data_IF_224283446828
#
_entry.id   IF_224283446828
#
_cell.length_a   1.000
_cell.length_b   1.000
_cell.length_c   1.000
_cell.angle_alpha   90.00
_cell.angle_beta   90.00
_cell.angle_gamma   90.00
#
_symmetry.space_group_name_H-M   'P 1'
#
loop_
_entity.id
_entity.type
_entity.pdbx_description
1 polymer ?
#
# COMPACT_ATOMS: atom_id res chain seq x y z
N UNK A 1 -16.30 13.32 66.12
CA UNK A 1 -16.31 14.16 64.86
C UNK A 1 -15.29 14.27 63.98
N UNK A 2 -13.60 14.53 64.71
CA UNK A 2 -12.26 14.68 64.16
C UNK A 2 -11.95 13.43 63.19
N UNK A 3 -12.20 12.11 63.64
CA UNK A 3 -11.87 11.06 63.17
C UNK A 3 -12.26 10.78 61.74
N UNK A 4 -13.56 10.75 61.70
CA UNK A 4 -14.47 10.71 60.60
C UNK A 4 -14.17 11.60 59.57
N UNK A 5 -13.74 12.79 59.70
CA UNK A 5 -13.50 13.68 58.83
C UNK A 5 -12.25 13.49 58.19
N UNK A 6 -11.20 13.18 59.20
CA UNK A 6 -9.54 12.13 58.22
C UNK A 6 -9.87 10.92 57.74
N UNK A 7 -11.00 9.76 57.64
CA UNK A 7 -11.00 9.14 56.79
C UNK A 7 -11.50 9.64 55.55
N UNK A 8 -12.68 10.58 55.35
CA UNK A 8 -13.31 10.63 54.23
C UNK A 8 -11.86 11.70 53.35
N UNK A 9 -10.73 12.48 54.05
CA UNK A 9 -10.15 13.24 53.24
C UNK A 9 -8.76 12.36 52.85
N UNK A 10 -8.67 11.28 53.35
CA UNK A 10 -7.76 10.05 52.38
C UNK A 10 -8.32 9.58 51.16
N UNK A 11 -9.77 9.30 51.24
CA UNK A 11 -9.96 8.56 49.93
C UNK A 11 -10.73 9.18 48.69
N UNK A 12 -10.25 10.62 48.78
CA UNK A 12 -10.29 11.97 48.00
C UNK A 12 -9.05 11.87 47.21
N UNK A 13 -7.75 12.09 47.97
CA UNK A 13 -6.30 12.41 47.39
C UNK A 13 -6.06 10.77 46.56
N UNK A 14 -6.57 9.49 46.96
CA UNK A 14 -6.15 8.41 45.91
C UNK A 14 -6.99 8.38 45.08
N UNK A 15 -7.99 9.11 44.57
CA UNK A 15 -8.63 9.21 43.68
C UNK A 15 -8.44 10.15 42.08
N UNK A 16 -7.65 11.24 42.86
CA UNK A 16 -7.40 12.12 41.95
C UNK A 16 -5.54 11.76 41.27
N UNK A 17 -5.23 10.98 41.49
CA UNK A 17 -3.62 10.36 41.49
C UNK A 17 -4.25 9.86 40.34
N UNK A 18 -5.10 8.95 40.00
CA UNK A 18 -5.30 8.06 39.22
C UNK A 18 -5.64 8.76 37.92
N UNK A 19 -6.10 9.84 37.75
CA UNK A 19 -7.06 10.57 36.91
C UNK A 19 -5.78 11.81 36.38
N UNK A 20 -4.72 11.98 36.50
CA UNK A 20 -3.25 12.68 35.97
C UNK A 20 -2.31 11.96 35.08
N UNK A 21 -2.31 10.33 35.45
CA UNK A 21 -1.30 9.47 35.10
C UNK A 21 -1.84 8.67 33.88
N UNK A 22 -3.05 9.91 33.36
CA UNK A 22 -3.24 9.26 31.92
C UNK A 22 -2.80 10.55 30.89
N UNK A 23 -2.99 11.48 31.45
CA UNK A 23 -2.41 12.62 30.05
C UNK A 23 -1.24 13.23 30.03
N UNK A 24 -0.59 12.34 30.41
CA UNK A 24 1.23 12.59 29.96
C UNK A 24 1.74 11.47 29.06
N UNK A 25 1.26 11.51 28.03
CA UNK A 25 2.23 10.81 27.01
C UNK A 25 1.51 10.50 25.27
N UNK A 26 0.98 11.99 25.38
CA UNK A 26 1.22 12.28 23.86
C UNK A 26 2.29 13.47 23.73
N UNK A 27 3.83 12.95 23.49
CA UNK A 27 4.23 13.59 23.20
C UNK A 27 3.60 14.55 21.43
N UNK A 28 3.82 15.44 20.82
CA UNK A 28 3.73 15.53 19.52
C UNK A 28 4.98 14.84 18.55
N UNK A 29 4.88 13.86 17.95
CA UNK A 29 5.37 13.12 16.96
C UNK A 29 6.09 14.17 16.27
N UNK A 30 7.41 14.21 16.78
CA UNK A 30 8.33 15.26 16.06
C UNK A 30 9.09 14.31 14.87
N UNK A 31 8.01 15.13 13.76
CA UNK A 31 8.88 14.16 12.61
C UNK A 31 10.17 14.52 12.14
N UNK A 32 10.77 13.74 12.57
CA UNK A 32 12.70 13.55 12.51
C UNK A 32 12.26 13.64 11.12
N UNK A 33 13.30 14.40 10.03
CA UNK A 33 13.43 14.01 8.73
C UNK A 33 14.07 12.44 8.95
N UNK A 34 13.69 11.85 7.86
CA UNK A 34 14.26 10.12 7.90
C UNK A 34 15.78 10.20 7.74
N UNK A 35 16.37 9.37 8.12
CA UNK A 35 18.05 9.31 7.95
C UNK A 35 18.12 9.14 6.15
N UNK A 36 19.79 8.59 5.95
CA UNK A 36 19.05 8.37 4.22
C UNK A 36 19.36 6.68 4.74
N UNK A 37 19.49 6.05 5.39
CA UNK A 37 19.44 4.68 5.71
C UNK A 37 17.80 4.27 5.53
N UNK A 38 17.30 5.16 6.17
CA UNK A 38 15.52 4.48 6.43
C UNK A 38 14.99 5.00 4.71
N UNK A 39 15.30 6.16 4.28
CA UNK A 39 14.91 6.41 3.32
C UNK A 39 15.30 5.24 2.38
N UNK A 40 16.70 5.00 2.04
CA UNK A 40 17.22 3.85 1.36
C UNK A 40 16.38 2.34 1.62
N UNK A 41 16.54 1.98 3.03
CA UNK A 41 15.36 0.84 3.59
C UNK A 41 14.07 0.97 2.96
N UNK A 42 13.06 2.07 2.43
CA UNK A 42 11.48 2.49 2.47
C UNK A 42 11.92 2.14 0.99
N UNK A 43 12.74 2.75 0.41
CA UNK A 43 13.02 2.18 -1.03
C UNK A 43 12.91 1.20 -1.66
N UNK A 44 13.55 0.06 -0.84
CA UNK A 44 13.73 -1.00 -1.22
C UNK A 44 12.65 -1.90 -1.19
N UNK A 45 12.02 -1.53 0.00
CA UNK A 45 10.48 -2.28 0.37
C UNK A 45 9.85 -2.08 -0.44
N UNK A 46 9.47 -0.46 -0.78
CA UNK A 46 8.18 0.02 -1.99
C UNK A 46 8.35 -0.88 -3.46
N UNK A 47 10.38 -0.78 -3.74
CA UNK A 47 10.66 -1.44 -5.27
C UNK A 47 9.89 -3.66 -4.77
N UNK A 48 10.27 -3.78 -3.52
CA UNK A 48 10.14 -5.22 -3.24
C UNK A 48 8.62 -5.72 -2.89
N UNK A 49 7.64 -4.74 -2.97
CA UNK A 49 6.19 -4.68 -2.94
C UNK A 49 5.96 -4.45 -3.96
N UNK A 50 6.37 -3.57 -5.08
CA UNK A 50 5.64 -3.51 -6.58
C UNK A 50 6.03 -4.46 -7.22
N UNK A 51 7.46 -5.35 -6.94
CA UNK A 51 7.41 -6.53 -7.71
C UNK A 51 6.55 -8.02 -7.89
N UNK A 52 6.66 -7.88 -5.88
CA UNK A 52 5.39 -8.60 -5.67
C UNK A 52 4.03 -8.73 -5.81
N UNK A 53 3.40 -7.18 -5.94
CA UNK A 53 2.34 -6.95 -6.35
C UNK A 53 2.32 -7.57 -8.10
N UNK A 54 3.24 -7.75 -9.02
CA UNK A 54 3.37 -7.59 -10.43
C UNK A 54 3.21 -9.17 -10.68
N UNK A 55 4.32 -9.78 -9.83
CA UNK A 55 4.47 -10.98 -10.36
C UNK A 55 2.75 -11.65 -9.67
N UNK A 56 2.12 -11.28 -8.70
CA UNK A 56 0.70 -11.73 -7.98
C UNK A 56 -0.22 -11.63 -9.11
N UNK A 57 -0.14 -10.25 -9.90
CA UNK A 57 -0.85 -9.92 -11.06
C UNK A 57 -0.61 -10.76 -12.15
N UNK A 58 0.98 -11.17 -12.52
CA UNK A 58 1.02 -11.76 -13.93
C UNK A 58 0.75 -13.18 -13.74
N UNK A 59 0.25 -14.12 -12.53
CA UNK A 59 -0.22 -14.93 -12.04
C UNK A 59 -1.46 -15.25 -12.37
N UNK A 60 -2.51 -14.24 -13.00
CA UNK A 60 -3.73 -14.11 -12.90
C UNK A 60 -4.29 -14.11 -14.48
N UNK A 61 -3.49 -13.73 -15.17
CA UNK A 61 -3.16 -13.48 -16.60
C UNK A 61 -3.24 -15.11 -17.42
N UNK A 62 -4.19 -15.29 -18.33
CA UNK A 62 -3.86 -16.23 -19.39
C UNK A 62 -2.87 -16.06 -20.33
N UNK A 63 -2.29 -14.94 -20.34
CA UNK A 63 -1.09 -15.02 -21.36
C UNK A 63 -0.32 -15.73 -21.34
N UNK A 64 0.40 -16.28 -22.21
CA UNK A 64 2.09 -16.93 -22.17
C UNK A 64 2.87 -16.22 -21.43
N UNK A 65 4.24 -17.00 -21.76
CA UNK A 65 5.90 -16.52 -20.78
C UNK A 65 6.23 -15.50 -21.62
N UNK A 66 6.40 -15.56 -22.74
CA UNK A 66 6.56 -14.24 -22.95
C UNK A 66 5.70 -12.47 -23.40
N UNK A 67 4.55 -13.01 -23.26
CA UNK A 67 3.49 -11.98 -23.18
C UNK A 67 3.44 -11.36 -21.71
N UNK A 68 3.73 -12.21 -20.82
CA UNK A 68 3.66 -12.16 -19.10
C UNK A 68 5.09 -11.17 -19.27
N UNK A 69 6.59 -11.67 -19.79
CA UNK A 69 7.53 -10.90 -20.14
C UNK A 69 6.69 -9.40 -20.57
N UNK A 70 6.30 -9.07 -21.70
CA UNK A 70 6.20 -7.67 -22.32
C UNK A 70 5.15 -6.96 -21.16
N UNK A 71 4.18 -7.54 -20.47
CA UNK A 71 3.38 -7.20 -19.49
C UNK A 71 4.42 -6.90 -18.65
N UNK A 72 4.92 -7.52 -17.84
CA UNK A 72 5.92 -7.03 -16.68
C UNK A 72 6.56 -5.83 -17.13
N UNK A 73 7.23 -5.62 -18.52
CA UNK A 73 8.27 -4.35 -18.57
C UNK A 73 7.03 -3.45 -18.44
N UNK A 74 6.17 -3.39 -19.25
CA UNK A 74 4.97 -2.24 -19.24
C UNK A 74 4.96 -1.94 -18.25
N UNK A 75 4.36 -2.51 -17.00
CA UNK A 75 4.28 -2.53 -15.72
C UNK A 75 5.03 -1.93 -15.06
N UNK A 76 6.43 -2.19 -15.16
CA UNK A 76 7.44 -2.22 -14.54
C UNK A 76 7.78 0.04 -14.64
N UNK A 77 7.73 -0.34 -15.87
CA UNK A 77 7.68 1.19 -16.76
C UNK A 77 6.43 2.19 -15.90
N UNK A 78 5.24 1.67 -16.08
CA UNK A 78 3.92 2.54 -16.17
C UNK A 78 3.88 3.14 -14.26
N UNK A 79 4.78 2.01 -13.45
CA UNK A 79 5.09 2.40 -12.29
C UNK A 79 5.63 3.51 -11.75
N UNK A 80 7.17 3.25 -12.67
CA UNK A 80 7.62 4.63 -12.34
C UNK A 80 7.25 5.70 -12.77
N UNK A 81 6.74 5.59 -14.04
CA UNK A 81 6.20 6.78 -14.69
C UNK A 81 4.68 7.90 -13.74
N UNK A 82 3.94 6.77 -13.48
CA UNK A 82 2.89 6.89 -12.26
C UNK A 82 3.88 7.54 -11.02
N UNK A 83 4.69 6.84 -10.19
CA UNK A 83 5.56 7.39 -9.25
C UNK A 83 5.98 8.82 -9.72
N UNK A 84 6.37 8.93 -10.49
CA UNK A 84 6.79 10.09 -11.38
C UNK A 84 6.21 11.46 -11.35
N UNK A 85 5.06 11.39 -11.65
CA UNK A 85 3.61 11.88 -11.98
C UNK A 85 3.57 12.46 -10.57
N UNK A 86 3.12 11.16 -9.43
CA UNK A 86 2.84 11.53 -8.10
C UNK A 86 4.21 12.85 -7.43
N UNK A 87 5.28 12.25 -7.94
CA UNK A 87 6.47 13.30 -7.36
C UNK A 87 6.04 14.86 -7.82
N UNK A 88 5.47 15.01 -9.06
CA UNK A 88 5.31 16.40 -10.00
C UNK A 88 4.54 17.33 -8.84
N UNK A 89 4.75 18.50 -8.27
CA UNK A 89 3.63 19.68 -7.60
C UNK A 89 2.59 20.04 -9.01
N UNK A 90 1.51 19.65 -8.91
CA UNK A 90 0.41 20.56 -9.35
C UNK A 90 0.23 21.55 -8.58
N UNK A 91 -0.39 22.45 -9.44
CA UNK A 91 -1.15 23.83 -8.94
C UNK A 91 -2.88 23.44 -8.52
N UNK A 92 -3.15 22.93 -9.42
CA UNK A 92 -4.41 22.06 -9.52
C UNK A 92 -4.84 21.27 -9.24
N UNK A 93 -5.79 20.56 -8.30
CA UNK A 93 -5.88 19.00 -8.23
C UNK A 93 -6.57 18.16 -9.41
N UNK A 94 -7.37 18.73 -10.42
CA UNK A 94 -7.74 18.14 -11.37
C UNK A 94 -5.94 17.53 -12.71
N UNK A 95 -5.48 18.53 -12.52
CA UNK A 95 -4.11 18.45 -13.80
C UNK A 95 -3.56 17.06 -13.44
N UNK A 96 -3.42 16.63 -12.20
CA UNK A 96 -2.93 15.10 -11.66
C UNK A 96 -3.75 14.45 -11.86
N UNK A 97 -5.26 14.48 -12.02
CA UNK A 97 -6.09 13.40 -12.20
C UNK A 97 -6.21 13.54 -13.84
N UNK A 98 -5.93 14.53 -14.68
CA UNK A 98 -5.90 14.36 -15.94
C UNK A 98 -4.65 13.42 -16.29
N UNK A 99 -3.08 14.14 -15.86
CA UNK A 99 -2.48 13.49 -16.30
C UNK A 99 -2.18 11.96 -15.89
N UNK A 100 -2.58 11.58 -14.92
CA UNK A 100 -3.00 9.91 -14.04
C UNK A 100 -3.45 9.26 -15.70
N UNK A 101 -4.83 9.94 -16.34
CA UNK A 101 -5.72 9.79 -17.21
C UNK A 101 -5.05 9.64 -18.60
N UNK A 102 -4.27 10.42 -18.60
CA UNK A 102 -2.97 10.24 -20.39
C UNK A 102 -2.42 9.36 -19.99
N UNK A 103 -1.51 8.92 -18.87
CA UNK A 103 -1.04 8.04 -18.83
C UNK A 103 -1.32 6.77 -18.33
N UNK A 104 -3.10 6.45 -17.70
CA UNK A 104 -3.69 5.15 -17.98
C UNK A 104 -3.87 5.00 -19.40
N UNK A 105 -4.37 5.82 -20.43
CA UNK A 105 -4.98 5.71 -22.38
C UNK A 105 -3.88 5.45 -22.70
N UNK A 106 -2.51 5.99 -22.84
CA UNK A 106 -1.54 6.03 -23.74
C UNK A 106 -0.32 4.61 -23.51
N UNK A 107 -0.45 4.43 -22.18
CA UNK A 107 1.03 3.60 -21.53
C UNK A 107 1.12 2.14 -22.22
N UNK A 108 -0.59 1.65 -22.38
CA UNK A 108 -0.39 0.33 -22.79
C UNK A 108 -1.09 -0.01 -24.13
N UNK A 109 -1.44 1.58 -24.70
CA UNK A 109 -2.10 1.35 -26.35
C UNK A 109 -1.21 0.30 -27.62
N UNK A 110 0.01 0.14 -27.33
CA UNK A 110 0.71 -1.38 -27.96
C UNK A 110 0.44 -2.41 -27.33
N UNK A 111 0.36 -2.45 -26.33
CA UNK A 111 0.36 -3.52 -25.53
C UNK A 111 -1.46 -4.31 -25.54
N UNK A 112 -2.22 -3.83 -25.66
CA UNK A 112 -3.47 -4.08 -26.27
C UNK A 112 -3.64 -4.44 -27.77
N UNK A 113 -2.73 -4.67 -28.84
CA UNK A 113 -2.47 -5.59 -29.81
C UNK A 113 -1.65 -6.61 -29.95
N UNK A 114 -1.01 -6.91 -28.84
CA UNK A 114 0.00 -8.43 -28.27
C UNK A 114 -0.99 -8.95 -27.53
N UNK A 115 -1.74 -8.80 -26.11
CA UNK A 115 -2.58 -9.58 -25.52
C UNK A 115 -3.93 -9.78 -25.83
N UNK A 116 -4.87 -10.56 -25.08
CA UNK A 116 -5.84 -10.85 -25.25
C UNK A 116 -6.86 -9.49 -24.91
N UNK A 117 -7.98 -9.71 -25.32
CA UNK A 117 -9.02 -8.86 -24.21
C UNK A 117 -9.67 -9.10 -23.32
N UNK A 118 -9.42 -9.76 -22.76
CA UNK A 118 -9.80 -10.53 -21.69
C UNK A 118 -8.15 -10.04 -20.35
N UNK A 119 -7.17 -10.57 -20.61
CA UNK A 119 -6.06 -9.84 -20.03
C UNK A 119 -5.83 -8.15 -19.98
N UNK A 120 -6.36 -7.79 -21.45
CA UNK A 120 -6.17 -6.32 -21.48
C UNK A 120 -7.30 -5.38 -20.19
N UNK A 121 -8.11 -6.25 -19.71
CA UNK A 121 -9.36 -5.77 -18.99
C UNK A 121 -9.30 -6.14 -17.66
N UNK A 122 -7.98 -7.38 -17.44
CA UNK A 122 -7.33 -7.42 -16.30
C UNK A 122 -6.56 -6.42 -15.78
N UNK A 123 -5.68 -6.46 -16.51
CA UNK A 123 -4.93 -4.63 -16.65
C UNK A 123 -5.50 -3.64 -16.32
N UNK A 124 -6.76 -3.37 -16.84
CA UNK A 124 -7.55 -1.91 -16.86
C UNK A 124 -7.98 -2.24 -15.34
N UNK A 125 -8.61 -3.05 -14.65
CA UNK A 125 -9.18 -3.33 -13.57
C UNK A 125 -8.05 -3.34 -12.10
N UNK A 126 -7.34 -3.72 -12.61
CA UNK A 126 -5.59 -3.52 -11.84
C UNK A 126 -5.24 -2.22 -12.15
N UNK A 127 -5.16 -1.11 -12.42
CA UNK A 127 -4.51 0.48 -12.85
C UNK A 127 -5.70 0.92 -11.95
N UNK A 128 -7.00 0.59 -12.42
CA UNK A 128 -8.26 1.29 -11.51
C UNK A 128 -8.12 1.43 -9.94
N UNK A 129 -7.37 0.26 -9.57
CA UNK A 129 -7.53 -0.25 -7.96
C UNK A 129 -8.07 -1.32 -7.46
N UNK A 130 -8.91 -1.85 -8.63
CA UNK A 130 -9.96 -3.21 -8.32
C UNK A 130 -9.53 -4.36 -8.11
N UNK A 131 -7.78 -4.30 -8.36
CA UNK A 131 -7.04 -6.21 -8.10
C UNK A 131 -6.46 -5.87 -6.71
N UNK A 132 -6.89 -6.91 -6.04
CA UNK A 132 -6.81 -7.47 -4.70
C UNK A 132 -5.76 -8.61 -4.40
N UNK A 133 -4.06 -7.87 -4.01
CA UNK A 133 -3.35 -9.34 -3.69
C UNK A 133 -3.14 -10.04 -3.05
N UNK A 134 -4.47 -9.92 -1.91
CA UNK A 134 -4.36 -10.75 -0.94
C UNK A 134 -5.58 -11.67 -1.04
N UNK A 135 -5.82 -11.87 -2.11
CA UNK A 135 -6.98 -13.07 -2.97
C UNK A 135 -5.66 -13.68 -3.60
N UNK A 136 -5.03 -13.48 -4.01
CA UNK A 136 -4.07 -14.31 -4.67
C UNK A 136 -3.40 -15.08 -3.92
N UNK A 137 -3.05 -14.46 -2.56
CA UNK A 137 -2.15 -14.64 -1.64
C UNK A 137 -2.47 -15.95 -0.98
N UNK A 138 -4.02 -15.55 -0.60
CA UNK A 138 -4.62 -16.76 0.16
C UNK A 138 -5.04 -17.83 -1.04
N UNK A 139 -4.97 -17.79 -2.12
CA UNK A 139 -5.30 -19.00 -3.10
C UNK A 139 -3.86 -19.87 -2.90
N UNK A 140 -2.62 -18.80 -2.84
CA UNK A 140 -1.46 -19.43 -3.30
C UNK A 140 -1.14 -20.64 -1.98
N UNK A 141 -1.34 -19.69 -0.65
CA UNK A 141 -1.37 -20.67 0.40
C UNK A 141 -2.25 -22.05 0.58
N UNK A 142 -3.66 -21.24 0.16
CA UNK A 142 -4.59 -22.64 0.11
C UNK A 142 -3.73 -24.15 -0.59
N UNK A 143 -3.40 -23.69 -1.94
CA UNK A 143 -2.98 -24.40 -2.93
C UNK A 143 -1.73 -25.25 -2.41
N UNK A 144 -0.26 -24.54 -1.48
CA UNK A 144 0.64 -25.05 -0.86
C UNK A 144 0.39 -26.24 0.55
N UNK A 145 -0.73 -25.64 1.22
CA UNK A 145 -1.23 -26.49 2.31
C UNK A 145 -1.59 -27.46 1.51
N UNK A 146 -2.26 -27.82 0.55
CA UNK A 146 -3.16 -29.33 0.13
C UNK A 146 -1.64 -30.39 -0.49
N UNK A 147 -0.39 -29.69 -1.39
CA UNK A 147 0.47 -30.16 -1.44
C UNK A 147 1.28 -30.85 -0.52
N UNK A 148 1.66 -30.34 0.65
CA UNK A 148 2.27 -30.69 1.69
C UNK A 148 1.20 -31.97 2.28
N UNK A 149 0.46 -32.24 2.45
CA UNK A 149 -0.69 -33.13 2.53
C UNK A 149 -0.82 -34.32 1.97
N UNK A 150 -0.80 -34.30 1.18
CA UNK A 150 0.04 -35.26 -0.21
C UNK A 150 1.28 -35.92 -0.19
#
# INVERSE_FOLDING_TARGET
MKKVLCTLLLIVITFSGYSQMRRQQQRPNMQQEPSQSQIEERERKIAERKAEYISNFLVTLEADEFQKQIIKQTLDSYFEEKIALFKVPFERSFEREEAVRLLNENHFKELKTLISESDMTKINDMINGKFDDDDVKREKRKKRKKRSKN
#
